data_IF_654751177380
#
_entry.id   IF_654751177380
#
_cell.length_a   1.000
_cell.length_b   1.000
_cell.length_c   1.000
_cell.angle_alpha   90.00
_cell.angle_beta   90.00
_cell.angle_gamma   90.00
#
_symmetry.space_group_name_H-M   'P 1'
#
loop_
_entity.id
_entity.type
_entity.pdbx_description
1 polymer ?
#
# COMPACT_ATOMS: atom_id res chain seq x y z
N UNK A 1 -28.35 -6.89 22.49
CA UNK A 1 -27.94 -7.71 20.99
C UNK A 1 -26.79 -6.90 20.88
N UNK A 2 -25.95 -7.67 20.47
CA UNK A 2 -24.49 -7.10 20.42
C UNK A 2 -24.56 -6.79 18.86
N UNK A 3 -24.29 -5.75 18.04
CA UNK A 3 -24.24 -5.43 16.96
C UNK A 3 -22.63 -5.91 16.27
N UNK A 4 -23.00 -6.69 15.22
CA UNK A 4 -22.24 -7.40 14.59
C UNK A 4 -21.11 -6.70 13.68
N UNK A 5 -19.72 -6.95 14.15
CA UNK A 5 -18.98 -5.89 14.15
C UNK A 5 -18.76 -5.81 12.52
N UNK A 6 -18.57 -6.88 11.54
CA UNK A 6 -18.66 -6.98 10.31
C UNK A 6 -19.49 -6.24 9.65
N UNK A 7 -20.58 -6.33 10.40
CA UNK A 7 -21.83 -5.35 9.38
C UNK A 7 -21.87 -3.79 9.74
N UNK A 8 -21.18 -3.24 10.69
CA UNK A 8 -20.95 -1.89 10.94
C UNK A 8 -19.93 -1.56 10.02
N UNK A 9 -18.37 -2.45 9.93
CA UNK A 9 -17.62 -2.09 9.08
C UNK A 9 -18.22 -1.86 7.83
N UNK A 10 -18.51 -3.23 7.31
CA UNK A 10 -18.93 -2.79 5.99
C UNK A 10 -20.35 -1.75 5.63
N UNK A 11 -21.08 -1.76 6.30
CA UNK A 11 -21.56 -0.45 6.36
C UNK A 11 -20.97 1.22 6.47
N UNK A 12 -20.21 1.33 7.19
CA UNK A 12 -19.39 2.56 7.13
C UNK A 12 -18.40 2.67 6.23
N UNK A 13 -17.58 1.23 5.34
CA UNK A 13 -17.22 1.33 4.15
C UNK A 13 -17.84 1.59 2.63
N UNK A 14 -19.01 1.27 3.07
CA UNK A 14 -20.42 1.82 1.59
C UNK A 14 -20.43 2.62 1.29
N UNK A 15 -20.68 3.59 2.93
CA UNK A 15 -20.90 4.93 2.90
C UNK A 15 -19.69 5.85 3.00
N UNK A 16 -18.60 5.52 3.15
CA UNK A 16 -17.70 6.45 2.86
C UNK A 16 -16.82 6.23 1.64
N UNK A 17 -16.86 5.20 0.87
CA UNK A 17 -16.92 5.44 -0.78
C UNK A 17 -17.64 6.30 -1.05
N UNK A 18 -19.08 6.81 -0.88
CA UNK A 18 -19.78 7.79 -1.29
C UNK A 18 -19.70 9.11 -0.92
N UNK A 19 -18.99 9.26 0.26
CA UNK A 19 -18.76 10.57 0.77
C UNK A 19 -18.04 11.00 0.26
N UNK A 20 -17.90 12.64 0.61
CA UNK A 20 -16.48 13.38 0.47
C UNK A 20 -15.52 13.72 1.32
N UNK A 21 -14.38 13.43 1.30
CA UNK A 21 -13.28 13.10 2.15
C UNK A 21 -13.24 14.84 2.91
N UNK A 22 -13.35 14.76 4.49
CA UNK A 22 -13.13 15.90 5.00
C UNK A 22 -11.53 16.43 4.46
N UNK A 23 -11.67 17.76 4.39
CA UNK A 23 -10.30 18.32 4.10
C UNK A 23 -9.02 17.52 5.19
N UNK A 24 -9.24 18.04 6.59
CA UNK A 24 -8.07 17.03 7.55
C UNK A 24 -8.06 16.08 7.10
N UNK A 25 -9.08 14.84 6.94
CA UNK A 25 -8.46 13.49 6.21
C UNK A 25 -8.01 13.73 5.10
N UNK A 26 -8.05 14.11 3.76
CA UNK A 26 -7.22 14.06 3.01
C UNK A 26 -5.99 14.63 2.77
N UNK A 27 -5.70 15.44 4.11
CA UNK A 27 -3.84 15.96 4.03
C UNK A 27 -3.60 14.87 4.62
N UNK A 28 -4.09 14.57 5.89
CA UNK A 28 -3.13 13.44 6.76
C UNK A 28 -3.45 12.15 5.39
N UNK A 29 -3.85 11.91 4.76
CA UNK A 29 -3.60 11.07 3.77
C UNK A 29 -3.22 11.11 2.59
N UNK A 30 -2.91 12.60 2.17
CA UNK A 30 -1.48 12.65 1.33
C UNK A 30 -0.35 12.63 2.25
N UNK A 31 0.12 13.39 3.39
CA UNK A 31 1.10 12.97 4.41
C UNK A 31 1.39 11.55 4.76
N UNK A 32 0.54 10.45 4.93
CA UNK A 32 0.85 8.68 4.82
C UNK A 32 1.10 8.50 3.31
N UNK A 33 0.42 8.93 2.29
CA UNK A 33 0.89 8.49 1.14
C UNK A 33 2.67 8.94 0.98
N UNK A 34 2.54 10.26 0.75
CA UNK A 34 4.44 11.13 1.01
C UNK A 34 5.28 9.62 1.75
N UNK A 35 5.15 9.54 2.77
CA UNK A 35 6.03 9.05 3.64
C UNK A 35 6.18 7.67 3.19
N UNK A 36 4.61 6.95 3.00
CA UNK A 36 4.97 5.03 2.93
C UNK A 36 5.22 5.18 1.39
N UNK A 37 5.54 6.08 0.35
CA UNK A 37 6.01 5.87 -0.58
C UNK A 37 7.83 6.74 -0.41
N UNK A 38 7.95 7.31 -0.10
CA UNK A 38 9.77 7.89 0.51
C UNK A 38 9.43 6.46 1.36
N UNK A 39 9.45 5.21 2.46
CA UNK A 39 9.64 4.62 2.77
C UNK A 39 9.75 3.01 1.59
N UNK A 40 8.81 3.16 0.71
CA UNK A 40 9.00 1.93 -0.97
C UNK A 40 10.36 2.21 -1.71
N UNK A 41 10.54 3.61 -1.44
CA UNK A 41 12.10 3.92 -2.20
C UNK A 41 13.32 3.15 -1.75
N UNK A 42 13.29 4.12 -0.57
CA UNK A 42 14.51 3.66 0.72
C UNK A 42 14.49 2.08 0.11
N UNK A 43 13.00 1.50 1.10
CA UNK A 43 13.23 -0.07 1.27
C UNK A 43 13.97 -0.57 -0.17
N UNK A 44 13.37 -0.16 -1.50
CA UNK A 44 13.85 -1.03 -2.71
C UNK A 44 15.47 -1.52 -2.80
N UNK A 45 16.46 -0.89 -1.52
CA UNK A 45 18.31 -1.14 -1.46
C UNK A 45 18.33 -2.01 -0.34
N UNK A 46 17.31 -2.61 0.59
CA UNK A 46 17.27 -3.19 1.57
C UNK A 46 17.00 -4.92 1.47
N UNK A 47 17.36 -5.34 2.25
CA UNK A 47 17.54 -6.94 1.98
C UNK A 47 16.17 -7.61 1.83
N UNK A 48 15.01 -7.39 2.26
CA UNK A 48 13.76 -7.25 2.25
C UNK A 48 12.92 -7.00 1.08
N UNK A 49 13.05 -5.85 0.68
CA UNK A 49 12.65 -5.00 -1.09
C UNK A 49 13.20 -5.79 -1.86
N UNK A 50 14.75 -6.21 -1.75
CA UNK A 50 15.80 -7.02 -2.67
C UNK A 50 15.14 -8.30 -2.78
N UNK A 51 14.70 -8.94 -1.84
CA UNK A 51 13.97 -10.33 -1.78
C UNK A 51 12.33 -10.59 -2.89
N UNK A 52 11.89 -9.43 -2.09
CA UNK A 52 10.63 -9.31 -2.72
C UNK A 52 10.35 -9.21 -4.05
N UNK A 53 11.07 -8.03 -4.58
CA UNK A 53 11.60 -8.19 -5.76
C UNK A 53 12.05 -9.23 -7.10
N UNK A 54 13.21 -9.60 -6.39
CA UNK A 54 13.45 -11.06 -6.65
C UNK A 54 12.60 -12.29 -6.84
N UNK A 55 11.62 -12.42 -6.22
CA UNK A 55 10.73 -13.38 -5.28
C UNK A 55 9.49 -13.06 -6.84
N UNK A 56 9.03 -12.19 -6.95
CA UNK A 56 8.06 -11.15 -7.89
C UNK A 56 8.66 -11.28 -9.52
N UNK A 57 9.62 -11.15 -9.55
CA UNK A 57 10.45 -11.47 -10.98
C UNK A 57 10.27 -13.12 -11.16
N UNK A 58 10.67 -13.46 -10.65
CA UNK A 58 11.10 -15.35 -10.48
C UNK A 58 9.83 -16.23 -11.38
N UNK A 59 8.34 -15.10 -11.42
CA UNK A 59 7.12 -15.78 -12.18
C UNK A 59 6.54 -14.71 -12.92
N UNK A 60 6.42 -13.74 -12.78
CA UNK A 60 5.27 -12.37 -12.92
C UNK A 60 5.69 -11.60 -14.47
N UNK A 61 7.11 -12.24 -14.57
CA UNK A 61 7.76 -11.80 -16.19
C UNK A 61 8.15 -10.04 -15.67
N UNK A 62 9.11 -9.25 -16.40
CA UNK A 62 8.90 -8.18 -16.51
C UNK A 62 8.50 -7.44 -17.39
N UNK A 63 7.61 -6.34 -17.08
CA UNK A 63 6.81 -5.39 -18.59
C UNK A 63 5.83 -5.48 -19.04
N UNK A 64 4.72 -6.72 -18.63
CA UNK A 64 3.54 -6.98 -18.82
C UNK A 64 2.70 -6.42 -17.56
N UNK A 65 3.14 -5.75 -16.48
CA UNK A 65 2.52 -4.96 -15.56
C UNK A 65 2.07 -3.72 -15.37
N UNK A 66 0.55 -3.51 -15.09
CA UNK A 66 -0.29 -2.12 -14.94
C UNK A 66 0.38 -1.09 -14.02
N UNK A 67 0.76 -1.86 -12.73
CA UNK A 67 1.10 -0.90 -11.99
C UNK A 67 2.48 -1.23 -11.80
N UNK A 68 2.87 0.14 -11.17
CA UNK A 68 4.56 1.08 -10.73
C UNK A 68 5.11 -0.16 -9.40
N UNK A 69 6.31 -0.09 -9.35
CA UNK A 69 6.54 -0.44 -8.19
C UNK A 69 7.70 0.44 -8.11
N UNK A 70 7.15 1.80 -7.13
CA UNK A 70 7.99 2.77 -6.42
C UNK A 70 9.37 2.61 -6.50
N UNK A 71 10.59 3.34 -6.66
CA UNK A 71 12.09 3.14 -6.42
C UNK A 71 12.38 2.22 -7.91
N UNK A 72 11.59 1.88 -8.39
CA UNK A 72 12.44 0.87 -9.62
C UNK A 72 11.75 1.36 -10.81
N UNK A 73 12.57 0.99 -12.02
CA UNK A 73 11.56 0.99 -13.21
C UNK A 73 10.88 -0.27 -13.95
N UNK A 74 10.35 -0.98 -12.80
CA UNK A 74 9.47 -1.98 -13.22
C UNK A 74 7.80 -2.04 -13.30
N UNK A 75 7.04 -2.52 -13.99
CA UNK A 75 5.80 -2.50 -14.15
C UNK A 75 5.11 -4.08 -14.22
N UNK A 76 4.30 -4.44 -12.98
CA UNK A 76 3.68 -5.71 -12.75
C UNK A 76 2.46 -5.71 -12.26
N UNK A 77 1.81 -6.85 -12.53
CA UNK A 77 1.12 -7.33 -12.29
C UNK A 77 0.82 -6.52 -10.92
N UNK A 78 -0.75 -5.90 -10.75
CA UNK A 78 -1.40 -5.61 -9.39
C UNK A 78 -0.77 -6.09 -8.18
N UNK A 79 -1.12 -7.11 -7.87
CA UNK A 79 -0.79 -8.49 -6.98
C UNK A 79 0.52 -7.99 -6.35
N UNK A 80 1.66 -8.21 -7.48
CA UNK A 80 2.98 -8.60 -7.20
C UNK A 80 3.54 -6.80 -6.88
N UNK A 81 2.60 -6.09 -7.62
CA UNK A 81 3.37 -4.81 -7.44
C UNK A 81 3.00 -4.02 -5.89
N UNK A 82 2.12 -4.49 -5.57
CA UNK A 82 1.28 -4.26 -4.28
C UNK A 82 2.12 -4.99 -3.33
N UNK A 83 2.47 -6.33 -3.85
CA UNK A 83 3.35 -7.17 -2.50
C UNK A 83 5.10 -6.65 -2.40
N UNK A 84 5.68 -6.45 -3.43
CA UNK A 84 6.84 -6.27 -3.98
C UNK A 84 6.84 -4.50 -3.03
N UNK A 85 5.68 -3.91 -2.77
CA UNK A 85 5.82 -2.21 -2.78
C UNK A 85 5.52 -2.08 -0.72
N UNK A 86 4.85 -3.67 -0.40
CA UNK A 86 4.99 -3.41 1.09
C UNK A 86 5.66 -3.74 1.68
N UNK A 87 6.26 -5.15 0.85
CA UNK A 87 7.97 -5.47 1.77
C UNK A 87 8.72 -4.71 2.07
N UNK A 88 8.73 -3.77 0.89
CA UNK A 88 9.51 -2.72 0.55
C UNK A 88 9.37 -1.87 1.61
N UNK A 89 8.21 -1.17 1.78
CA UNK A 89 7.52 -0.07 2.83
C UNK A 89 8.60 -0.33 4.48
N UNK A 90 8.03 -1.52 4.69
CA UNK A 90 8.05 -2.25 5.87
C UNK A 90 9.58 -2.70 6.41
N UNK A 91 10.63 -2.30 5.11
CA UNK A 91 12.09 -3.13 5.01
C UNK A 91 12.71 -2.38 6.70
N UNK A 92 12.81 -1.12 6.82
CA UNK A 92 13.39 -0.80 7.69
C UNK A 92 12.67 -0.03 9.16
N UNK A 93 11.60 -0.36 9.06
CA UNK A 93 10.27 0.02 9.99
C UNK A 93 10.55 1.65 10.61
N UNK A 94 10.61 2.36 8.89
CA UNK A 94 10.68 3.42 9.05
C UNK A 94 9.25 4.13 8.66
N UNK A 95 8.28 3.54 8.28
CA UNK A 95 7.03 3.47 7.78
C UNK A 95 5.85 4.25 9.35
N UNK A 96 4.69 4.55 8.92
CA UNK A 96 3.92 4.93 10.14
C UNK A 96 3.33 4.21 10.72
N UNK A 97 2.90 4.70 11.91
CA UNK A 97 2.63 3.31 13.51
C UNK A 97 1.35 4.40 13.60
N UNK A 98 0.41 3.24 13.60
CA UNK A 98 -0.60 3.47 14.78
C UNK A 98 -0.12 2.94 16.05
N UNK A 99 -0.19 3.73 17.00
CA UNK A 99 0.66 2.99 18.36
C UNK A 99 -0.55 2.37 19.50
N UNK A 100 -1.95 2.84 19.02
CA UNK A 100 -3.00 1.89 19.85
C UNK A 100 -3.13 0.69 19.69
N UNK A 101 -3.08 0.64 18.16
CA UNK A 101 -3.07 -1.19 16.96
C UNK A 101 -1.93 -1.79 17.44
N UNK A 102 -1.01 -0.89 17.99
CA UNK A 102 0.32 -1.75 17.47
C UNK A 102 0.83 -2.51 15.91
N UNK A 103 0.59 -1.44 15.22
CA UNK A 103 0.76 -1.88 13.65
C UNK A 103 1.23 -0.47 12.77
N UNK A 104 1.72 -1.05 11.52
CA UNK A 104 2.27 -0.31 10.53
C UNK A 104 1.27 -0.42 9.21
N UNK A 105 -0.05 0.75 9.55
CA UNK A 105 -1.14 0.54 7.93
C UNK A 105 -0.53 0.95 6.81
N UNK A 106 0.75 1.74 6.57
CA UNK A 106 0.62 2.50 5.62
C UNK A 106 1.19 1.27 4.82
N UNK A 107 1.93 0.61 5.39
CA UNK A 107 3.14 -0.27 4.30
C UNK A 107 1.95 -1.41 3.37
N UNK A 108 0.59 -1.76 3.95
CA UNK A 108 -0.23 -2.28 3.66
C UNK A 108 -0.98 -1.97 2.56
N UNK A 109 -1.33 -0.49 3.29
CA UNK A 109 -2.33 0.24 2.24
C UNK A 109 -2.32 0.98 0.90
N UNK A 110 -1.15 1.64 1.51
CA UNK A 110 -0.86 2.44 0.23
C UNK A 110 -0.05 1.76 -1.05
N UNK A 111 0.71 0.55 -0.95
CA UNK A 111 0.97 -0.06 -1.96
C UNK A 111 -0.59 -0.64 -2.74
N UNK A 112 -1.06 -1.42 -2.49
CA UNK A 112 -2.47 -1.93 -2.71
C UNK A 112 -3.10 -1.11 -3.32
N UNK A 113 -3.03 0.32 -2.75
CA UNK A 113 -4.19 1.56 -2.73
C UNK A 113 -3.73 1.80 -4.19
N UNK A 114 -2.52 1.97 -4.32
CA UNK A 114 -1.72 2.74 -5.78
C UNK A 114 -1.81 1.51 -6.66
N UNK A 115 -1.87 0.47 -6.37
CA UNK A 115 -1.67 -0.73 -7.59
C UNK A 115 -3.29 -1.17 -8.13
N UNK A 116 -4.28 -0.52 -7.23
CA UNK A 116 -5.37 -0.54 -8.14
C UNK A 116 -5.87 0.22 -8.91
N UNK A 117 -5.39 1.46 -8.13
CA UNK A 117 -5.25 3.25 -8.60
C UNK A 117 -4.70 3.27 -10.33
N UNK A 118 -3.56 2.70 -10.16
CA UNK A 118 -2.82 2.49 -11.65
C UNK A 118 -3.32 1.52 -12.57
N UNK A 119 -3.82 0.31 -12.27
CA UNK A 119 -4.68 -0.74 -12.69
C UNK A 119 -6.36 -0.49 -13.25
N UNK A 120 -7.26 0.41 -12.83
CA UNK A 120 -8.85 0.22 -13.07
C UNK A 120 -8.26 1.76 -13.83
N UNK A 121 -8.68 2.03 -15.21
CA UNK A 121 -8.70 3.27 -15.91
C UNK A 121 -9.53 3.67 -15.61
#
# INVERSE_FOLDING_TARGET
>A
MTQDTTAIVAQHLAQAAAAALPEEVAEKTRLHLLDTLAAMISGQALKAGIRARSYVMSYAGAGEGRASLPGTALWLPPVEAAFAGAMAAHADETDDSHLAGRFHPGCAVVPAALAVAEHIP
#
